data_IF_546098244073
#
_entry.id   IF_546098244073
#
_cell.length_a   1.000
_cell.length_b   1.000
_cell.length_c   1.000
_cell.angle_alpha   90.00
_cell.angle_beta   90.00
_cell.angle_gamma   90.00
#
_symmetry.space_group_name_H-M   'P 1'
#
loop_
_entity.id
_entity.type
_entity.pdbx_description
1 polymer ?
#
# COMPACT_ATOMS: atom_id res chain seq x y z
N UNK A 1 -27.28 -12.89 -1.03
CA UNK A 1 -26.42 -12.48 -1.79
C UNK A 1 -27.49 -13.40 -3.20
N UNK A 2 -26.78 -12.69 -4.69
CA UNK A 2 -28.03 -13.62 -5.77
C UNK A 2 -26.70 -14.76 -5.96
N UNK A 3 -26.94 -15.97 -6.42
CA UNK A 3 -26.18 -16.49 -7.25
C UNK A 3 -25.69 -16.57 -8.86
N UNK A 4 -26.35 -15.27 -9.61
CA UNK A 4 -26.03 -15.38 -10.41
C UNK A 4 -24.25 -14.32 -10.63
N UNK A 5 -23.64 -14.75 -11.52
CA UNK A 5 -22.52 -14.35 -12.18
C UNK A 5 -22.49 -13.03 -12.52
N UNK A 6 -21.87 -12.15 -12.25
CA UNK A 6 -21.82 -10.91 -13.30
C UNK A 6 -20.46 -10.93 -14.54
N UNK A 7 -19.48 -11.36 -13.76
CA UNK A 7 -17.94 -11.77 -14.64
C UNK A 7 -17.77 -12.70 -14.40
N UNK A 8 -17.60 -13.46 -15.54
CA UNK A 8 -16.80 -14.62 -15.56
C UNK A 8 -15.49 -14.69 -16.27
N UNK A 9 -14.41 -15.16 -15.71
CA UNK A 9 -13.02 -14.89 -16.79
C UNK A 9 -12.86 -16.23 -16.34
N UNK A 10 -12.62 -17.05 -17.24
CA UNK A 10 -12.16 -18.55 -17.59
C UNK A 10 -10.37 -18.98 -18.32
N UNK A 11 -9.52 -19.40 -18.06
CA UNK A 11 -8.15 -19.45 -18.21
C UNK A 11 -7.76 -18.50 -19.17
N UNK A 12 -8.02 -17.47 -18.93
CA UNK A 12 -7.56 -15.82 -19.52
C UNK A 12 -6.52 -15.76 -19.91
N UNK A 13 -5.93 -15.87 -20.72
CA UNK A 13 -4.08 -15.31 -21.18
C UNK A 13 -4.18 -13.81 -22.21
N UNK A 14 -3.20 -13.52 -22.03
CA UNK A 14 -2.88 -12.59 -23.00
C UNK A 14 -1.38 -12.61 -23.35
N UNK A 15 -0.68 -12.49 -24.38
CA UNK A 15 0.20 -12.38 -25.12
C UNK A 15 0.36 -11.56 -25.90
N UNK A 16 1.62 -10.21 -25.79
CA UNK A 16 2.28 -9.29 -27.04
C UNK A 16 3.28 -9.85 -27.14
N UNK A 17 3.31 -9.75 -28.51
CA UNK A 17 4.89 -9.81 -29.22
C UNK A 17 5.33 -8.65 -29.57
N UNK A 18 6.64 -8.68 -28.76
CA UNK A 18 7.93 -7.94 -28.57
C UNK A 18 8.70 -7.63 -29.62
N UNK A 19 8.60 -7.03 -30.71
CA UNK A 19 9.39 -6.60 -31.65
C UNK A 19 10.43 -5.79 -31.74
N UNK A 20 12.04 -6.03 -32.03
CA UNK A 20 13.33 -5.70 -31.20
C UNK A 20 13.51 -3.98 -32.16
N UNK A 21 12.71 -4.36 -33.81
CA UNK A 21 12.83 -3.30 -35.04
C UNK A 21 11.32 -3.40 -35.89
N UNK A 22 11.23 -2.38 -35.63
CA UNK A 22 9.30 -2.43 -37.06
C UNK A 22 9.94 -3.65 -38.40
N UNK A 23 11.27 -3.63 -38.73
CA UNK A 23 11.59 -4.52 -40.16
C UNK A 23 11.22 -6.04 -39.04
N UNK A 24 11.38 -6.08 -37.99
CA UNK A 24 11.22 -7.61 -37.84
C UNK A 24 9.98 -8.30 -37.24
N UNK A 25 8.93 -7.22 -37.23
CA UNK A 25 7.33 -7.44 -37.39
C UNK A 25 7.15 -7.55 -39.10
N UNK A 26 7.84 -7.31 -40.17
CA UNK A 26 7.53 -7.10 -41.25
C UNK A 26 8.23 -9.05 -41.83
N UNK A 27 9.60 -8.93 -41.18
CA UNK A 27 9.81 -10.49 -41.21
C UNK A 27 9.31 -11.03 -41.27
N UNK A 28 8.88 -11.47 -39.63
CA UNK A 28 7.97 -12.28 -39.06
C UNK A 28 6.73 -12.66 -40.05
N UNK A 29 5.96 -11.41 -40.36
CA UNK A 29 5.41 -12.13 -41.53
C UNK A 29 5.31 -12.55 -42.59
N UNK A 30 6.65 -12.62 -43.00
CA UNK A 30 6.91 -13.18 -44.92
C UNK A 30 7.83 -14.45 -44.72
N UNK A 31 8.79 -13.98 -43.78
CA UNK A 31 10.00 -14.81 -43.89
C UNK A 31 9.34 -16.51 -43.21
N UNK A 32 8.91 -16.71 -42.13
CA UNK A 32 8.28 -17.78 -41.70
C UNK A 32 7.72 -19.28 -42.83
N UNK A 33 6.55 -18.60 -43.76
CA UNK A 33 6.13 -18.77 -44.74
C UNK A 33 7.28 -19.25 -45.88
N UNK A 34 8.07 -18.51 -46.37
CA UNK A 34 9.27 -18.46 -47.03
C UNK A 34 10.13 -19.53 -46.43
N UNK A 35 10.30 -19.75 -45.70
CA UNK A 35 11.37 -20.27 -44.90
C UNK A 35 10.93 -22.23 -44.57
N UNK A 36 9.48 -21.77 -44.36
CA UNK A 36 8.67 -23.59 -44.89
C UNK A 36 8.65 -24.17 -45.66
N UNK A 37 8.55 -23.23 -46.91
CA UNK A 37 8.30 -24.08 -48.57
C UNK A 37 9.59 -24.13 -48.59
N UNK A 38 11.06 -23.69 -48.09
CA UNK A 38 12.49 -23.77 -48.65
C UNK A 38 12.81 -24.71 -47.55
N UNK A 39 12.20 -25.68 -46.65
CA UNK A 39 12.51 -26.88 -46.24
C UNK A 39 13.60 -26.51 -44.81
N UNK A 40 13.14 -25.30 -44.29
CA UNK A 40 13.88 -24.14 -43.38
C UNK A 40 12.73 -24.47 -41.93
N UNK A 41 13.79 -24.35 -40.88
CA UNK A 41 12.55 -24.38 -39.56
C UNK A 41 12.54 -22.69 -39.73
N UNK A 42 11.06 -22.28 -39.64
CA UNK A 42 10.95 -20.88 -39.82
C UNK A 42 11.41 -19.79 -38.29
N UNK A 43 12.26 -18.98 -38.67
CA UNK A 43 13.09 -18.49 -37.22
C UNK A 43 11.40 -17.43 -36.98
N UNK A 44 11.22 -17.14 -35.37
CA UNK A 44 11.10 -16.38 -35.01
C UNK A 44 11.43 -14.88 -34.10
N UNK A 45 11.29 -13.52 -35.21
CA UNK A 45 11.55 -12.27 -35.04
C UNK A 45 10.88 -11.48 -33.97
N UNK A 46 10.07 -12.42 -32.93
CA UNK A 46 9.71 -11.88 -31.63
C UNK A 46 9.51 -12.48 -30.26
N UNK A 47 9.92 -11.41 -29.51
CA UNK A 47 9.76 -12.23 -28.23
C UNK A 47 7.97 -11.82 -27.44
N UNK A 48 8.08 -13.23 -26.83
CA UNK A 48 6.66 -13.32 -26.08
C UNK A 48 6.66 -12.61 -24.90
N UNK A 49 5.95 -11.65 -24.30
CA UNK A 49 5.41 -10.79 -23.33
C UNK A 49 4.10 -11.55 -22.83
N UNK A 50 3.83 -12.21 -21.65
CA UNK A 50 2.70 -12.48 -21.38
C UNK A 50 2.28 -11.72 -19.97
N UNK A 51 1.50 -10.86 -20.61
CA UNK A 51 0.92 -9.62 -19.27
C UNK A 51 -0.25 -10.54 -18.65
N UNK A 52 -0.96 -11.33 -19.27
CA UNK A 52 -1.25 -12.57 -18.06
C UNK A 52 -1.26 -13.67 -18.72
N UNK A 53 -1.78 -14.60 -17.46
CA UNK A 53 -1.61 -16.12 -17.88
C UNK A 53 -2.87 -17.35 -16.94
N UNK A 54 -3.22 -17.87 -17.66
CA UNK A 54 -4.19 -18.65 -17.35
C UNK A 54 -4.91 -18.30 -15.58
N UNK A 55 -5.52 -17.13 -15.84
CA UNK A 55 -6.28 -16.40 -15.17
C UNK A 55 -7.83 -16.88 -15.02
N UNK A 56 -8.47 -17.26 -13.89
CA UNK A 56 -9.90 -17.73 -13.51
C UNK A 56 -10.35 -16.84 -12.48
N UNK A 57 -11.19 -16.39 -12.24
CA UNK A 57 -12.20 -16.14 -11.46
C UNK A 57 -13.43 -15.84 -11.72
N UNK A 58 -14.54 -15.42 -10.44
CA UNK A 58 -16.20 -14.99 -11.11
C UNK A 58 -16.07 -14.09 -10.22
N UNK A 59 -16.79 -12.88 -10.45
CA UNK A 59 -17.63 -12.07 -9.65
C UNK A 59 -19.22 -12.26 -9.66
N UNK A 60 -19.93 -12.11 -8.43
CA UNK A 60 -21.28 -11.83 -8.45
C UNK A 60 -22.05 -11.07 -8.51
N UNK A 61 -23.30 -10.66 -8.84
CA UNK A 61 -23.69 -9.71 -8.90
C UNK A 61 -24.09 -8.80 -7.67
N UNK A 62 -24.05 -7.76 -7.36
CA UNK A 62 -23.64 -6.61 -6.36
C UNK A 62 -22.76 -7.25 -5.15
N UNK A 63 -21.74 -8.07 -5.76
CA UNK A 63 -20.61 -8.02 -5.21
C UNK A 63 -19.22 -7.18 -5.23
N UNK A 64 -19.10 -6.66 -4.63
CA UNK A 64 -17.26 -5.97 -4.83
C UNK A 64 -15.99 -6.75 -4.80
N UNK A 65 -15.74 -6.80 -5.40
CA UNK A 65 -14.11 -7.59 -5.68
C UNK A 65 -13.27 -6.45 -6.16
N UNK A 66 -11.85 -6.28 -5.38
CA UNK A 66 -10.48 -5.95 -5.02
C UNK A 66 -9.77 -6.39 -6.10
N UNK A 67 -9.01 -5.73 -7.24
CA UNK A 67 -7.73 -6.38 -7.74
C UNK A 67 -6.74 -5.42 -7.15
N UNK A 68 -5.74 -6.37 -6.94
CA UNK A 68 -4.71 -5.95 -5.87
C UNK A 68 -3.39 -6.81 -6.40
N UNK A 69 -2.13 -5.69 -6.83
CA UNK A 69 -1.39 -6.14 -6.94
C UNK A 69 -0.56 -4.83 -7.86
N UNK A 70 1.51 -5.13 -7.82
CA UNK A 70 2.55 -3.98 -8.22
C UNK A 70 1.80 -3.41 -9.26
N UNK A 71 2.34 -2.59 -9.59
CA UNK A 71 3.08 -1.92 -11.03
C UNK A 71 3.33 -3.03 -12.13
N UNK A 72 2.75 -3.23 -13.08
CA UNK A 72 3.10 -3.94 -14.06
C UNK A 72 2.53 -5.78 -13.79
N UNK A 73 1.70 -6.19 -12.44
CA UNK A 73 1.31 -7.10 -12.33
C UNK A 73 -0.05 -8.13 -13.50
N UNK A 74 0.02 -6.84 -14.54
CA UNK A 74 -1.39 -7.16 -15.64
C UNK A 74 -2.98 -6.64 -15.44
N UNK A 75 -2.68 -5.91 -14.07
CA UNK A 75 -4.27 -5.14 -13.54
C UNK A 75 -5.21 -4.38 -14.86
N UNK A 76 -4.40 -3.32 -15.86
CA UNK A 76 -4.38 -2.78 -16.11
C UNK A 76 -5.40 -3.66 -17.84
N UNK A 77 -4.15 -4.65 -18.46
CA UNK A 77 -4.50 -5.32 -19.09
C UNK A 77 -6.19 -5.97 -18.85
N UNK A 78 -5.82 -7.18 -17.51
CA UNK A 78 -7.08 -7.64 -17.27
C UNK A 78 -8.59 -6.92 -17.25
N UNK A 79 -8.37 -5.57 -17.30
CA UNK A 79 -9.69 -4.64 -17.07
C UNK A 79 -10.00 -4.44 -18.39
N UNK A 80 -9.02 -4.04 -19.27
CA UNK A 80 -9.25 -4.10 -20.92
C UNK A 80 -9.82 -5.20 -21.39
N UNK A 81 -9.40 -6.37 -20.98
CA UNK A 81 -10.09 -7.88 -21.42
C UNK A 81 -11.56 -7.98 -20.54
N UNK A 82 -11.85 -7.55 -19.49
CA UNK A 82 -12.96 -7.82 -19.10
C UNK A 82 -14.16 -6.07 -19.60
N UNK A 83 -13.29 -5.04 -19.84
CA UNK A 83 -14.36 -4.41 -20.92
C UNK A 83 -14.45 -4.27 -22.09
N UNK A 84 -14.02 -5.08 -22.59
CA UNK A 84 -14.15 -5.64 -24.46
C UNK A 84 -13.39 -4.48 -25.18
N UNK A 85 -12.39 -3.62 -24.36
CA UNK A 85 -11.41 -3.04 -25.13
C UNK A 85 -10.46 -3.57 -25.55
N UNK A 86 -9.92 -5.02 -25.47
CA UNK A 86 -8.84 -5.65 -25.44
C UNK A 86 -9.33 -6.95 -26.08
N UNK A 87 -9.33 -8.17 -27.31
CA UNK A 87 -9.11 -9.45 -27.30
C UNK A 87 -7.98 -10.47 -26.70
N UNK A 88 -8.67 -11.77 -25.54
CA UNK A 88 -8.02 -12.05 -25.36
C UNK A 88 -6.84 -12.74 -26.11
N UNK A 89 -5.91 -13.52 -25.92
CA UNK A 89 -4.59 -14.68 -26.73
C UNK A 89 -5.77 -16.02 -26.70
N UNK A 90 -6.00 -16.53 -25.37
CA UNK A 90 -6.67 -17.56 -25.25
C UNK A 90 -7.24 -17.51 -23.74
N UNK A 91 -8.65 -18.60 -23.82
CA UNK A 91 -9.22 -18.49 -22.15
C UNK A 91 -10.56 -17.26 -23.14
N UNK A 92 -11.49 -17.60 -21.71
CA UNK A 92 -12.63 -16.66 -22.10
C UNK A 92 -12.93 -15.53 -20.73
N UNK A 93 -13.71 -14.56 -21.35
CA UNK A 93 -14.54 -13.42 -20.31
C UNK A 93 -16.11 -13.25 -20.62
N UNK A 94 -16.77 -13.42 -19.33
CA UNK A 94 -18.39 -13.38 -20.25
C UNK A 94 -18.94 -12.19 -19.38
N UNK A 95 -19.13 -11.25 -19.31
CA UNK A 95 -20.05 -10.43 -18.58
C UNK A 95 -21.70 -10.35 -18.89
N UNK A 96 -22.46 -10.17 -17.71
CA UNK A 96 -23.35 -10.49 -17.71
C UNK A 96 -24.06 -8.39 -17.25
N UNK A 97 -24.30 -7.88 -18.47
CA UNK A 97 -24.78 -6.42 -17.85
C UNK A 97 -24.41 -5.42 -18.39
N UNK A 98 -24.70 -4.34 -18.24
CA UNK A 98 -23.88 -2.54 -18.75
C UNK A 98 -22.63 -2.70 -17.94
N UNK A 99 -21.49 -2.14 -18.50
CA UNK A 99 -19.97 -2.11 -17.98
C UNK A 99 -19.63 -0.40 -17.78
N UNK A 100 -19.89 0.18 -16.80
CA UNK A 100 -19.26 1.24 -17.00
C UNK A 100 -17.88 1.37 -16.43
N UNK A 101 -16.77 1.69 -17.19
CA UNK A 101 -15.57 1.50 -16.72
C UNK A 101 -14.56 2.87 -16.78
N UNK A 102 -14.19 3.35 -15.70
CA UNK A 102 -13.64 4.55 -14.95
C UNK A 102 -11.94 4.47 -15.50
N UNK A 103 -11.21 3.81 -16.23
CA UNK A 103 -10.20 3.44 -16.90
C UNK A 103 -9.84 4.22 -17.83
N UNK A 104 -10.75 4.81 -18.53
CA UNK A 104 -11.06 5.61 -20.09
C UNK A 104 -11.66 6.84 -19.56
N UNK A 105 -11.45 7.40 -18.70
CA UNK A 105 -12.42 8.79 -18.34
C UNK A 105 -12.10 9.45 -19.48
N UNK A 106 -13.53 9.92 -20.34
CA UNK A 106 -13.61 10.81 -21.24
C UNK A 106 -13.13 9.78 -22.62
N UNK A 107 -13.06 9.02 -22.79
CA UNK A 107 -12.39 8.17 -24.06
C UNK A 107 -13.14 8.17 -25.11
N UNK A 108 -14.82 8.89 -24.76
CA UNK A 108 -15.92 8.81 -25.04
C UNK A 108 -16.10 10.65 -26.10
N UNK A 109 -15.04 11.33 -25.14
CA UNK A 109 -15.57 12.85 -25.19
C UNK A 109 -14.69 13.20 -26.55
N UNK A 110 -15.73 13.99 -26.96
CA UNK A 110 -15.13 15.11 -28.43
C UNK A 110 -14.56 15.95 -27.53
N UNK A 111 -13.37 16.68 -27.99
CA UNK A 111 -12.99 17.84 -27.20
C UNK A 111 -14.04 19.15 -28.02
N UNK A 112 -14.14 19.01 -29.44
CA UNK A 112 -15.27 19.92 -30.31
C UNK A 112 -16.77 20.05 -30.10
N UNK A 113 -17.24 19.13 -29.18
CA UNK A 113 -18.65 19.08 -28.40
C UNK A 113 -18.74 19.38 -27.16
N UNK A 114 -19.93 20.26 -26.82
CA UNK A 114 -19.91 21.07 -25.58
C UNK A 114 -20.39 20.03 -24.05
N UNK A 115 -20.25 19.99 -23.27
CA UNK A 115 -20.29 19.16 -22.45
C UNK A 115 -21.88 18.33 -22.44
N UNK A 116 -22.96 18.77 -22.43
CA UNK A 116 -23.99 18.76 -23.05
C UNK A 116 -24.03 16.99 -24.17
N UNK A 117 -23.71 17.88 -25.32
CA UNK A 117 -23.10 16.62 -26.88
C UNK A 117 -22.55 15.64 -26.21
N UNK A 118 -21.38 15.55 -25.07
CA UNK A 118 -20.36 14.94 -24.75
C UNK A 118 -21.56 13.54 -23.62
N UNK A 119 -22.29 14.51 -22.71
CA UNK A 119 -23.23 13.32 -22.12
C UNK A 119 -23.74 12.33 -22.74
N UNK A 120 -24.58 13.18 -23.37
CA UNK A 120 -25.69 12.51 -24.26
C UNK A 120 -24.86 10.98 -25.24
N UNK A 121 -23.90 11.54 -26.04
CA UNK A 121 -23.24 10.64 -26.92
C UNK A 121 -22.04 9.96 -25.94
N UNK A 122 -21.70 9.78 -24.36
CA UNK A 122 -21.15 9.15 -24.22
C UNK A 122 -22.36 8.31 -23.23
N UNK A 123 -23.68 8.70 -23.31
CA UNK A 123 -24.59 7.75 -22.14
C UNK A 123 -25.13 6.76 -23.64
N UNK A 124 -25.31 7.43 -24.24
CA UNK A 124 -25.49 6.35 -25.84
C UNK A 124 -24.57 5.30 -25.76
N UNK A 125 -23.37 5.67 -26.26
CA UNK A 125 -22.37 4.64 -25.85
C UNK A 125 -22.53 3.73 -25.02
N UNK A 126 -23.04 4.20 -23.78
CA UNK A 126 -22.94 3.05 -22.39
C UNK A 126 -24.60 2.08 -22.31
N UNK A 127 -25.21 2.46 -23.63
CA UNK A 127 -26.26 1.36 -23.99
C UNK A 127 -27.81 2.49 -23.79
N UNK A 128 -27.82 3.62 -23.01
CA UNK A 128 -28.98 4.71 -22.94
C UNK A 128 -29.56 4.89 -23.53
N UNK A 129 -31.11 5.02 -23.73
CA UNK A 129 -32.21 5.38 -24.69
C UNK A 129 -31.89 6.69 -24.82
N UNK A 130 -32.05 7.59 -25.51
CA UNK A 130 -32.62 9.02 -25.28
C UNK A 130 -32.79 9.70 -23.93
N UNK A 131 -34.80 8.94 -24.28
CA UNK A 131 -35.35 9.30 -23.17
C UNK A 131 -34.75 8.98 -21.63
N UNK A 132 -33.96 7.92 -21.80
CA UNK A 132 -33.28 7.91 -20.20
C UNK A 132 -32.18 8.68 -20.04
N UNK A 133 -31.51 9.36 -21.06
CA UNK A 133 -30.52 10.12 -20.91
C UNK A 133 -31.24 11.45 -20.51
N UNK A 134 -32.18 12.09 -20.74
CA UNK A 134 -33.01 12.93 -20.47
C UNK A 134 -33.20 12.94 -19.09
N UNK A 135 -34.21 12.25 -18.67
CA UNK A 135 -34.24 11.80 -17.39
C UNK A 135 -32.83 12.02 -16.58
N UNK A 136 -32.08 12.02 -16.96
CA UNK A 136 -30.36 12.01 -15.58
C UNK A 136 -29.85 13.05 -16.31
N UNK A 137 -29.96 14.04 -17.28
CA UNK A 137 -28.90 14.84 -17.92
C UNK A 137 -28.99 15.82 -16.40
N UNK A 138 -30.11 16.12 -15.92
CA UNK A 138 -29.66 17.11 -14.35
C UNK A 138 -29.33 16.59 -13.51
N UNK A 139 -29.29 15.57 -13.27
CA UNK A 139 -28.24 14.81 -12.29
C UNK A 139 -26.82 14.74 -12.53
N UNK A 140 -26.82 14.56 -13.28
CA UNK A 140 -25.26 14.53 -14.19
C UNK A 140 -24.44 15.57 -13.74
N UNK A 141 -25.60 16.81 -14.66
CA UNK A 141 -24.82 18.32 -14.32
C UNK A 141 -24.26 18.38 -13.01
N UNK A 142 -25.43 18.23 -12.31
CA UNK A 142 -25.26 18.69 -10.74
C UNK A 142 -24.09 17.87 -10.00
N UNK A 143 -23.90 16.86 -10.29
CA UNK A 143 -22.91 15.99 -10.19
C UNK A 143 -21.67 16.58 -10.30
N UNK A 144 -21.52 16.51 -12.00
CA UNK A 144 -20.65 17.02 -12.09
C UNK A 144 -20.03 18.79 -11.90
N UNK A 145 -21.03 19.39 -11.32
CA UNK A 145 -20.44 20.75 -10.68
C UNK A 145 -19.84 21.38 -11.49
N UNK A 146 -19.91 21.64 -12.81
CA UNK A 146 -19.09 22.75 -13.48
C UNK A 146 -19.76 23.63 -14.46
N UNK A 147 -20.98 23.54 -13.62
CA UNK A 147 -21.76 24.93 -14.19
C UNK A 147 -22.38 24.93 -15.36
N UNK A 148 -21.93 26.47 -15.85
CA UNK A 148 -22.61 27.07 -17.26
C UNK A 148 -21.58 26.69 -18.17
N UNK A 149 -20.24 26.24 -17.89
CA UNK A 149 -19.34 25.61 -18.88
C UNK A 149 -20.01 23.86 -19.71
N UNK A 150 -21.05 23.28 -18.87
CA UNK A 150 -21.20 22.35 -19.33
C UNK A 150 -22.01 22.12 -20.59
N UNK A 151 -22.29 23.86 -21.55
CA UNK A 151 -23.09 24.10 -22.92
C UNK A 151 -21.66 24.69 -23.61
N UNK A 152 -20.46 25.26 -23.51
CA UNK A 152 -19.13 25.06 -23.42
C UNK A 152 -18.26 23.85 -24.22
N UNK A 153 -17.60 24.10 -25.14
CA UNK A 153 -17.08 22.99 -25.99
C UNK A 153 -15.91 21.78 -24.85
N UNK A 154 -15.67 20.86 -25.15
CA UNK A 154 -14.70 20.22 -23.39
C UNK A 154 -13.56 20.70 -24.14
N UNK A 155 -13.10 21.21 -25.26
CA UNK A 155 -11.85 21.94 -25.27
C UNK A 155 -11.45 22.98 -24.44
N UNK A 156 -12.14 23.70 -23.64
CA UNK A 156 -12.13 24.74 -23.38
C UNK A 156 -12.51 24.49 -21.49
N UNK A 157 -12.54 23.15 -20.96
CA UNK A 157 -11.96 22.80 -19.29
C UNK A 157 -11.13 22.98 -19.41
N UNK A 158 -11.05 22.74 -17.77
CA UNK A 158 -9.60 21.84 -17.07
C UNK A 158 -9.54 20.87 -17.07
N UNK A 159 -8.74 20.23 -16.76
CA UNK A 159 -8.81 18.86 -16.64
C UNK A 159 -9.48 18.54 -15.58
N UNK A 160 -9.51 19.09 -14.39
CA UNK A 160 -10.50 18.85 -13.08
C UNK A 160 -12.20 18.84 -13.89
N UNK A 161 -12.60 19.52 -14.89
CA UNK A 161 -13.74 19.78 -15.08
C UNK A 161 -14.46 18.62 -15.75
N UNK A 162 -13.28 18.45 -16.96
CA UNK A 162 -13.24 17.22 -18.00
C UNK A 162 -13.44 15.90 -17.02
N UNK A 163 -12.83 15.70 -16.26
CA UNK A 163 -12.43 14.45 -15.06
C UNK A 163 -14.14 14.36 -14.27
N UNK A 164 -14.41 15.69 -14.20
CA UNK A 164 -15.54 15.41 -13.02
C UNK A 164 -16.63 15.41 -14.08
N UNK A 165 -17.06 16.01 -15.33
CA UNK A 165 -18.41 15.42 -16.74
C UNK A 165 -17.89 13.94 -16.58
N UNK A 166 -16.77 13.95 -16.65
CA UNK A 166 -16.53 12.06 -17.01
C UNK A 166 -17.09 10.93 -16.37
N UNK A 167 -16.59 11.20 -15.04
CA UNK A 167 -16.55 10.47 -13.66
C UNK A 167 -18.35 10.43 -13.43
N UNK A 168 -19.25 11.89 -13.66
CA UNK A 168 -20.55 11.89 -13.49
C UNK A 168 -21.39 10.80 -13.99
N UNK A 169 -20.75 11.00 -15.78
CA UNK A 169 -21.60 10.45 -16.43
C UNK A 169 -21.97 8.66 -16.34
N UNK A 170 -20.41 8.19 -16.06
CA UNK A 170 -19.96 6.89 -15.41
C UNK A 170 -20.86 6.25 -14.30
N UNK A 171 -21.36 7.33 -13.12
CA UNK A 171 -21.77 7.17 -12.10
C UNK A 171 -23.36 7.12 -12.08
N UNK A 172 -23.74 8.07 -12.79
CA UNK A 172 -25.22 8.84 -12.70
C UNK A 172 -25.96 7.59 -14.22
N UNK A 173 -25.41 7.02 -14.96
CA UNK A 173 -26.02 5.86 -15.82
C UNK A 173 -26.23 4.81 -15.47
N UNK A 174 -26.13 4.64 -13.84
CA UNK A 174 -26.85 3.32 -13.46
C UNK A 174 -26.58 1.83 -14.04
N UNK A 175 -25.33 1.88 -14.01
CA UNK A 175 -24.46 0.45 -15.20
C UNK A 175 -24.90 -0.60 -13.54
N UNK A 176 -24.83 -1.75 -14.70
CA UNK A 176 -24.87 -2.77 -13.72
C UNK A 176 -23.19 -3.45 -13.19
N UNK A 177 -22.14 -3.28 -13.45
CA UNK A 177 -21.48 -3.63 -13.15
C UNK A 177 -20.41 -2.17 -13.57
N UNK A 178 -19.71 -1.74 -12.67
CA UNK A 178 -18.32 -0.14 -12.15
C UNK A 178 -17.15 -1.15 -12.08
N UNK A 179 -16.19 -0.83 -12.74
CA UNK A 179 -14.91 -1.03 -13.25
C UNK A 179 -14.62 0.27 -12.59
N UNK A 180 -13.69 0.43 -11.99
CA UNK A 180 -13.18 1.56 -11.17
C UNK A 180 -11.56 0.86 -10.50
N UNK A 181 -11.02 2.49 -11.57
CA UNK A 181 -9.49 2.02 -11.26
C UNK A 181 -8.76 3.31 -10.20
N UNK A 182 -7.69 3.29 -9.87
CA UNK A 182 -6.98 4.48 -9.06
C UNK A 182 -7.12 5.86 -9.67
N UNK A 183 -8.03 5.86 -10.82
CA UNK A 183 -8.47 7.18 -11.48
C UNK A 183 -9.23 7.89 -10.44
N UNK A 184 -10.01 7.03 -9.21
CA UNK A 184 -10.59 7.97 -8.51
C UNK A 184 -9.73 8.55 -7.28
N UNK A 185 -8.94 8.98 -7.59
CA UNK A 185 -7.51 9.76 -7.04
C UNK A 185 -7.49 11.43 -7.54
N UNK A 186 -8.58 10.98 -8.88
CA UNK A 186 -8.56 12.38 -9.61
C UNK A 186 -9.53 13.35 -9.50
N UNK A 187 -9.19 14.59 -9.00
CA UNK A 187 -9.77 16.12 -8.33
C UNK A 187 -9.50 16.09 -6.88
N UNK A 188 -10.33 17.45 -6.67
CA UNK A 188 -10.37 17.80 -5.12
C UNK A 188 -10.59 17.06 -4.29
N UNK A 189 -10.11 16.96 -2.73
CA UNK A 189 -10.92 16.35 -2.05
C UNK A 189 -12.42 16.01 -1.63
N UNK A 190 -13.09 17.42 -1.87
CA UNK A 190 -14.65 17.22 -1.89
C UNK A 190 -15.01 16.80 -3.08
N UNK A 191 -14.65 16.63 -4.39
CA UNK A 191 -15.34 15.60 -5.24
C UNK A 191 -14.81 14.47 -4.87
N UNK A 192 -13.77 13.94 -4.50
CA UNK A 192 -13.11 12.52 -4.05
C UNK A 192 -14.59 12.17 -3.23
N UNK A 193 -14.81 12.82 -2.09
CA UNK A 193 -15.75 12.79 -0.99
C UNK A 193 -17.01 12.26 -1.78
N UNK A 194 -17.57 12.74 -2.40
CA UNK A 194 -18.48 12.75 -3.75
C UNK A 194 -18.85 11.62 -4.58
N UNK A 195 -17.39 10.99 -5.15
CA UNK A 195 -17.44 9.91 -5.74
C UNK A 195 -17.54 8.56 -4.50
N UNK A 196 -16.64 9.11 -3.65
CA UNK A 196 -16.61 8.01 -2.62
C UNK A 196 -18.74 7.63 -1.86
N UNK A 197 -18.87 8.54 -1.91
CA UNK A 197 -20.51 8.85 -1.47
C UNK A 197 -21.44 8.02 -2.58
N UNK A 198 -21.38 8.42 -3.64
CA UNK A 198 -21.75 7.42 -4.81
C UNK A 198 -21.18 6.06 -4.86
N UNK A 199 -20.35 6.22 -4.81
CA UNK A 199 -19.52 4.33 -4.88
C UNK A 199 -20.60 3.97 -3.84
N UNK A 200 -19.83 4.46 -2.56
CA UNK A 200 -21.03 3.33 -1.50
C UNK A 200 -22.75 3.23 -1.44
N UNK A 201 -23.32 4.60 -2.34
CA UNK A 201 -25.25 4.23 -2.55
C UNK A 201 -24.89 3.08 -3.39
N UNK A 202 -23.88 2.67 -4.92
CA UNK A 202 -23.85 1.91 -5.49
C UNK A 202 -23.74 0.36 -5.49
N UNK A 203 -23.18 0.39 -4.56
CA UNK A 203 -23.18 -0.52 -3.47
C UNK A 203 -24.06 -1.13 -2.94
N UNK A 204 -24.61 0.01 -2.21
CA UNK A 204 -25.89 -0.60 -1.26
C UNK A 204 -27.42 -0.88 -2.07
N UNK A 205 -27.24 -0.47 -3.18
CA UNK A 205 -28.11 -0.70 -4.33
C UNK A 205 -27.77 -2.02 -4.74
N UNK A 206 -27.14 -2.45 -4.29
CA UNK A 206 -26.92 -4.33 -4.87
C UNK A 206 -26.16 -3.96 -6.65
N UNK A 207 -25.59 -2.90 -6.62
CA UNK A 207 -24.66 -2.35 -7.71
C UNK A 207 -23.12 -3.60 -7.72
N UNK A 208 -22.65 -4.48 -9.01
CA UNK A 208 -21.38 -5.12 -8.99
C UNK A 208 -20.41 -4.28 -9.25
N UNK A 209 -19.11 -4.23 -8.22
CA UNK A 209 -18.44 -3.53 -8.35
C UNK A 209 -16.80 -4.53 -8.37
N UNK A 210 -16.19 -3.76 -9.78
CA UNK A 210 -14.65 -3.97 -9.64
C UNK A 210 -13.73 -2.96 -9.70
N UNK A 211 -12.71 -2.94 -8.18
CA UNK A 211 -12.09 -2.03 -7.79
C UNK A 211 -11.32 -2.20 -7.67
N UNK A 212 -10.16 -1.75 -8.48
CA UNK A 212 -8.48 -1.95 -9.11
C UNK A 212 -7.78 -1.11 -7.82
N UNK A 213 -6.82 -1.31 -7.45
CA UNK A 213 -6.09 -0.26 -6.80
C UNK A 213 -5.16 -1.13 -6.35
N UNK A 214 -3.56 -0.49 -5.75
CA UNK A 214 -2.69 -0.86 -5.13
C UNK A 214 -2.64 -0.10 -3.68
N UNK A 215 -3.96 1.10 -3.24
CA UNK A 215 -4.22 0.78 -1.91
C UNK A 215 -4.79 0.44 -1.17
N UNK A 216 -3.88 -0.80 -0.24
CA UNK A 216 -4.86 -1.59 0.75
C UNK A 216 -5.91 -0.89 1.49
N UNK A 217 -5.62 -0.10 2.29
CA UNK A 217 -6.43 0.60 2.84
C UNK A 217 -7.99 0.81 2.17
N UNK A 218 -7.79 1.01 1.20
CA UNK A 218 -8.98 1.45 0.31
C UNK A 218 -9.45 0.19 -0.08
N UNK A 219 -8.78 -0.91 -0.34
CA UNK A 219 -9.37 -2.43 -0.68
C UNK A 219 -10.06 -3.11 0.15
N UNK A 220 -9.25 -2.86 1.94
CA UNK A 220 -9.83 -3.61 2.85
C UNK A 220 -11.09 -2.81 3.17
N UNK A 221 -11.26 -1.82 2.79
CA UNK A 221 -12.37 -0.98 3.50
C UNK A 221 -13.75 -1.24 2.35
N UNK A 222 -13.67 -0.65 1.14
CA UNK A 222 -14.61 -0.76 0.03
C UNK A 222 -14.85 -2.24 -0.52
N UNK A 223 -14.22 -3.29 -0.04
CA UNK A 223 -13.73 -4.71 -0.91
C UNK A 223 -14.60 -5.82 -0.39
N UNK A 224 -15.27 -6.85 -0.45
CA UNK A 224 -15.90 -7.92 -0.22
C UNK A 224 -14.44 -8.84 -0.16
N UNK A 225 -14.59 -9.06 -1.10
CA UNK A 225 -13.46 -10.19 -1.72
C UNK A 225 -12.64 -9.51 -2.58
N UNK A 226 -10.91 -10.28 -2.66
CA UNK A 226 -10.07 -9.34 -3.53
C UNK A 226 -9.70 -10.99 -4.28
N UNK A 227 -8.75 -10.43 -5.53
CA UNK A 227 -7.80 -11.30 -6.59
C UNK A 227 -6.18 -10.16 -6.47
N UNK A 228 -5.29 -10.80 -5.71
CA UNK A 228 -4.14 -10.97 -5.94
C UNK A 228 -3.43 -10.99 -7.21
N UNK A 229 -2.88 -10.49 -7.96
CA UNK A 229 -2.26 -10.47 -9.11
C UNK A 229 -0.72 -10.06 -9.02
N UNK A 230 0.30 -11.17 -9.52
CA UNK A 230 1.76 -10.85 -9.60
C UNK A 230 2.23 -11.43 -11.23
N UNK A 231 2.88 -10.84 -11.16
CA UNK A 231 3.35 -11.28 -12.77
C UNK A 231 2.62 -11.99 -13.63
N UNK A 232 1.02 -11.10 -14.03
CA UNK A 232 0.24 -12.07 -14.86
C UNK A 232 -0.67 -13.25 -14.51
N UNK A 233 -0.46 -13.31 -12.99
CA UNK A 233 -1.14 -14.50 -12.89
C UNK A 233 -1.75 -14.52 -11.17
N UNK A 234 -2.82 -15.21 -11.24
CA UNK A 234 -3.83 -15.20 -9.40
C UNK A 234 -3.04 -15.84 -8.49
N UNK A 235 -2.45 -15.18 -7.39
CA UNK A 235 -1.57 -15.78 -6.21
C UNK A 235 -2.31 -16.17 -5.28
N UNK A 236 -3.15 -14.98 -5.16
CA UNK A 236 -4.48 -15.40 -3.94
C UNK A 236 -5.96 -14.72 -4.80
N UNK A 237 -7.22 -15.49 -4.00
CA UNK A 237 -8.52 -15.17 -4.32
C UNK A 237 -8.85 -15.71 -2.93
N UNK A 238 -9.88 -14.47 -1.96
CA UNK A 238 -10.72 -14.81 -1.02
C UNK A 238 -11.06 -13.45 -0.08
N UNK A 239 -11.04 -13.21 1.27
CA UNK A 239 -11.96 -12.33 1.56
C UNK A 239 -10.87 -10.96 1.41
N UNK A 240 -11.22 -9.79 1.57
CA UNK A 240 -10.51 -8.38 0.79
C UNK A 240 -8.93 -8.48 2.19
N UNK A 241 -9.46 -8.22 3.62
CA UNK A 241 -8.58 -8.29 4.75
C UNK A 241 -7.48 -9.67 3.97
N UNK A 242 -7.58 -10.58 4.07
CA UNK A 242 -6.68 -11.78 4.14
C UNK A 242 -5.37 -11.78 3.00
N UNK A 243 -6.71 -11.26 1.54
CA UNK A 243 -5.43 -11.24 0.37
C UNK A 243 -5.25 -10.07 0.58
N UNK A 244 -5.13 -8.36 1.24
CA UNK A 244 -4.50 -7.60 1.66
C UNK A 244 -3.01 -7.89 2.15
N UNK A 245 -3.49 -8.68 3.57
CA UNK A 245 -2.28 -8.84 4.06
C UNK A 245 -1.24 -9.63 3.55
N UNK A 246 -1.69 -10.77 2.78
CA UNK A 246 -0.97 -11.41 1.88
C UNK A 246 0.04 -10.48 1.11
N UNK A 247 -0.27 -9.73 0.44
CA UNK A 247 -0.11 -9.18 -0.82
C UNK A 247 1.07 -7.87 0.17
N UNK A 248 0.72 -7.09 1.30
CA UNK A 248 1.97 -5.96 2.08
C UNK A 248 2.63 -7.30 2.78
N UNK A 249 2.32 -8.44 2.71
CA UNK A 249 3.58 -9.39 3.57
C UNK A 249 4.72 -9.76 2.32
N UNK A 250 4.24 -10.28 1.14
CA UNK A 250 5.27 -10.31 -0.29
C UNK A 250 5.95 -9.08 -0.44
N UNK A 251 5.16 -7.70 -0.11
CA UNK A 251 5.88 -6.75 -0.46
C UNK A 251 6.92 -6.16 0.76
N UNK A 252 6.74 -6.52 1.75
CA UNK A 252 7.79 -6.59 2.85
C UNK A 252 8.74 -7.29 3.08
N UNK A 253 8.33 -8.83 2.44
CA UNK A 253 9.44 -9.83 1.87
C UNK A 253 10.61 -8.88 0.79
N UNK A 254 10.14 -9.44 -0.10
CA UNK A 254 10.59 -8.56 -1.33
C UNK A 254 11.45 -6.81 -0.98
N UNK A 255 11.49 -6.26 -0.69
CA UNK A 255 12.24 -4.94 -0.09
C UNK A 255 13.07 -5.27 0.71
N UNK A 256 12.43 -6.26 1.81
CA UNK A 256 13.70 -6.44 2.90
C UNK A 256 15.30 -7.63 1.88
N UNK A 257 14.94 -8.15 1.08
CA UNK A 257 15.48 -8.91 0.02
C UNK A 257 16.05 -7.96 -0.85
N UNK A 258 15.64 -6.93 -1.83
CA UNK A 258 16.13 -5.72 -2.19
C UNK A 258 17.16 -4.96 -1.13
N UNK A 259 17.28 -3.89 -0.04
CA UNK A 259 17.97 -3.61 1.01
C UNK A 259 19.13 -4.81 0.99
N UNK A 260 18.81 -6.29 1.70
CA UNK A 260 19.90 -6.76 1.72
C UNK A 260 20.68 -7.29 0.50
N UNK A 261 20.62 -7.11 -0.66
CA UNK A 261 21.33 -7.13 -2.12
C UNK A 261 21.86 -5.73 -2.16
N UNK A 262 21.52 -4.71 -2.03
CA UNK A 262 22.09 -3.54 -2.27
C UNK A 262 23.06 -3.30 -0.85
N UNK A 263 22.82 -3.78 0.09
CA UNK A 263 23.84 -3.71 1.51
C UNK A 263 25.22 -4.71 1.16
N UNK A 264 25.02 -6.05 0.16
CA UNK A 264 25.88 -6.99 -0.57
C UNK A 264 26.92 -6.38 -1.48
N UNK A 265 26.32 -5.43 -2.50
CA UNK A 265 26.78 -4.61 -3.59
C UNK A 265 27.75 -3.73 -3.07
N UNK A 266 27.35 -2.59 -2.06
CA UNK A 266 28.31 -1.76 -1.81
C UNK A 266 29.11 -2.52 -0.67
N UNK A 267 29.33 -3.55 0.02
CA UNK A 267 30.57 -4.28 0.62
C UNK A 267 31.28 -5.02 -0.39
N UNK A 268 31.50 -4.51 -1.57
CA UNK A 268 32.11 -4.77 -2.31
C UNK A 268 33.78 -4.28 -2.54
N UNK A 269 33.95 -3.65 -1.41
CA UNK A 269 35.29 -2.72 -0.63
C UNK A 269 35.86 -4.09 0.20
N UNK A 270 37.27 -4.35 -0.52
CA UNK A 270 37.82 -4.95 0.55
C UNK A 270 37.66 -6.01 1.90
N UNK A 271 37.68 -7.23 2.19
CA UNK A 271 37.54 -7.89 3.48
C UNK A 271 38.88 -7.74 4.15
N UNK A 272 39.49 -7.53 3.98
CA UNK A 272 41.06 -7.32 4.79
C UNK A 272 41.24 -5.86 5.58
N UNK A 273 40.41 -5.05 5.93
CA UNK A 273 40.58 -4.37 7.08
C UNK A 273 38.95 -4.04 7.95
N UNK A 274 38.36 -5.18 8.30
CA UNK A 274 37.24 -5.22 9.49
C UNK A 274 37.96 -3.74 10.45
N UNK A 275 38.37 -2.56 10.68
CA UNK A 275 38.06 -1.85 11.38
C UNK A 275 36.73 -2.15 12.51
N UNK A 276 36.61 -2.40 13.99
CA UNK A 276 35.71 -2.77 14.35
C UNK A 276 35.41 -1.12 14.68
N UNK A 277 33.36 -0.92 14.13
CA UNK A 277 33.18 0.37 14.20
C UNK A 277 33.63 0.92 15.47
N UNK A 278 34.08 2.48 15.64
CA UNK A 278 34.27 3.06 16.84
C UNK A 278 32.92 3.41 17.56
N UNK A 279 33.41 2.99 19.08
CA UNK A 279 31.63 2.86 19.46
C UNK A 279 31.36 4.36 20.59
N UNK A 280 31.52 5.48 19.85
CA UNK A 280 31.71 6.38 20.36
C UNK A 280 30.96 7.44 19.88
N UNK A 281 29.40 7.05 19.23
CA UNK A 281 28.75 8.24 18.69
C UNK A 281 27.41 8.46 19.68
N UNK A 282 27.44 7.84 20.92
CA UNK A 282 26.44 7.92 21.90
C UNK A 282 27.40 8.50 23.30
N UNK A 283 27.28 9.68 23.28
CA UNK A 283 27.65 9.86 25.01
C UNK A 283 27.83 9.00 26.12
N UNK A 284 29.35 8.27 26.44
CA UNK A 284 29.32 8.07 27.22
C UNK A 284 29.07 8.40 28.98
N UNK A 285 28.30 8.96 29.12
CA UNK A 285 27.96 9.36 30.15
C UNK A 285 26.35 8.70 30.84
N UNK A 286 26.44 8.08 31.59
CA UNK A 286 25.61 7.17 32.92
C UNK A 286 24.97 6.19 31.79
N UNK A 287 25.90 4.79 32.12
CA UNK A 287 25.75 3.39 32.58
C UNK A 287 25.07 3.26 33.56
N UNK A 288 23.72 2.62 33.49
CA UNK A 288 22.86 1.95 34.34
C UNK A 288 23.89 0.47 34.57
N UNK A 289 24.29 0.32 35.29
CA UNK A 289 24.96 -1.10 35.68
C UNK A 289 24.01 -1.90 35.16
N UNK A 290 25.14 -3.18 34.27
CA UNK A 290 24.44 -4.20 33.77
C UNK A 290 24.01 -5.17 34.96
N UNK A 291 23.03 -5.18 35.56
CA UNK A 291 22.54 -6.30 36.37
C UNK A 291 21.97 -7.17 35.32
N UNK A 292 22.33 -8.63 35.36
CA UNK A 292 21.39 -9.65 34.67
C UNK A 292 20.37 -10.30 35.82
N UNK A 293 19.73 -9.30 36.61
CA UNK A 293 18.54 -9.87 37.01
C UNK A 293 17.36 -9.04 36.67
N UNK A 294 16.61 -10.00 36.34
CA UNK A 294 15.24 -9.58 36.38
C UNK A 294 15.03 -8.82 37.57
N UNK A 295 14.71 -7.46 37.52
CA UNK A 295 14.67 -6.64 38.77
C UNK A 295 13.06 -6.61 38.86
N UNK A 296 13.35 -7.81 40.26
CA UNK A 296 12.21 -8.17 41.07
C UNK A 296 11.46 -6.59 41.89
N UNK A 297 12.63 -5.71 41.57
CA UNK A 297 11.90 -4.51 42.30
C UNK A 297 10.70 -3.57 41.34
N UNK A 298 10.33 -4.25 39.98
CA UNK A 298 8.91 -3.48 39.28
C UNK A 298 8.10 -3.96 40.25
N UNK A 299 8.10 -4.91 41.07
CA UNK A 299 6.31 -5.11 41.67
C UNK A 299 5.23 -4.00 41.97
N UNK A 300 6.28 -2.89 42.20
CA UNK A 300 4.98 -1.97 42.84
C UNK A 300 3.93 -1.41 40.94
N UNK A 301 4.40 -1.86 40.47
CA UNK A 301 3.48 -1.44 38.97
C UNK A 301 2.36 -2.55 38.66
N UNK A 302 1.62 -2.32 38.70
CA UNK A 302 0.89 -3.42 37.99
C UNK A 302 0.59 -3.81 36.58
N UNK A 303 0.73 -5.18 36.13
CA UNK A 303 0.33 -5.34 34.94
C UNK A 303 -0.71 -4.76 33.91
N UNK A 304 -0.69 -3.87 33.45
CA UNK A 304 -1.64 -3.37 32.47
C UNK A 304 -2.41 -3.87 31.10
N UNK A 305 -3.73 -3.79 30.90
CA UNK A 305 -4.56 -4.35 29.68
C UNK A 305 -5.64 -3.56 29.49
N UNK A 306 -5.63 -3.02 28.59
CA UNK A 306 -6.98 -2.19 28.18
C UNK A 306 -7.67 -2.93 27.07
N UNK A 307 -9.11 -2.52 27.15
CA UNK A 307 -10.11 -3.34 26.19
C UNK A 307 -9.75 -1.92 25.29
N UNK A 308 -9.87 -0.86 25.48
CA UNK A 308 -9.83 0.06 24.67
C UNK A 308 -8.43 -0.07 23.65
N UNK A 309 -7.38 0.01 24.04
CA UNK A 309 -5.90 -0.56 23.36
C UNK A 309 -6.44 -1.97 22.30
N UNK A 310 -7.24 -2.67 22.76
CA UNK A 310 -7.04 -4.30 21.81
C UNK A 310 -8.41 -3.46 21.05
N UNK A 311 -9.51 -2.89 21.24
CA UNK A 311 -9.84 -2.35 19.78
C UNK A 311 -9.89 -1.08 19.32
N UNK A 312 -8.69 -0.44 19.47
CA UNK A 312 -8.40 0.14 18.60
C UNK A 312 -6.97 -0.44 17.98
N UNK A 313 -6.40 -1.07 18.27
CA UNK A 313 -5.36 -1.65 17.85
C UNK A 313 -6.07 -3.11 16.20
N UNK A 314 -7.16 -3.52 16.98
CA UNK A 314 -7.73 -4.59 16.12
C UNK A 314 -7.68 -4.63 14.91
N UNK A 315 -8.17 -2.90 13.85
CA UNK A 315 -8.24 -2.83 12.35
C UNK A 315 -6.58 -2.95 12.35
N UNK A 316 -5.97 -2.90 12.70
CA UNK A 316 -3.97 -2.55 12.08
C UNK A 316 -3.30 -3.78 12.88
N UNK A 317 -3.96 -4.43 13.91
CA UNK A 317 -3.06 -5.70 14.48
C UNK A 317 -2.69 -7.10 13.28
N UNK A 318 -1.44 -7.32 13.34
CA UNK A 318 -1.48 -8.47 12.92
C UNK A 318 0.08 -9.42 13.52
N UNK A 319 0.12 -11.00 13.23
CA UNK A 319 0.96 -11.68 13.45
C UNK A 319 0.48 -12.72 13.77
N UNK A 320 1.72 -13.86 14.01
CA UNK A 320 0.98 -15.66 13.79
C UNK A 320 0.28 -16.07 15.50
N UNK A 321 0.24 -15.00 15.93
CA UNK A 321 0.31 -15.66 17.29
C UNK A 321 0.42 -15.82 18.82
N UNK A 322 -0.31 -16.42 19.94
CA UNK A 322 0.81 -17.10 20.77
C UNK A 322 1.46 -16.44 22.05
N UNK A 323 1.82 -15.06 21.32
CA UNK A 323 2.32 -13.82 22.40
C UNK A 323 1.65 -12.88 21.96
N UNK A 324 0.87 -11.77 23.28
CA UNK A 324 0.28 -10.73 23.13
C UNK A 324 0.77 -9.39 23.69
N UNK A 325 0.69 -8.13 22.77
CA UNK A 325 1.02 -6.97 23.26
C UNK A 325 -0.59 -6.63 23.96
N UNK A 326 -0.35 -6.19 25.65
CA UNK A 326 -1.26 -6.32 26.23
C UNK A 326 -1.65 -4.47 26.34
N UNK A 327 -0.78 -4.13 26.41
CA UNK A 327 -0.93 -2.31 26.57
C UNK A 327 0.50 -1.77 25.85
N UNK A 328 0.73 -1.04 25.79
CA UNK A 328 2.16 0.30 25.44
C UNK A 328 1.91 1.08 25.54
N UNK A 329 2.79 1.68 26.45
CA UNK A 329 3.16 3.48 26.57
C UNK A 329 4.06 4.19 26.27
N UNK A 330 4.21 5.50 26.39
CA UNK A 330 4.94 6.54 26.15
C UNK A 330 5.38 7.52 27.58
N UNK A 331 6.21 7.02 28.76
CA UNK A 331 6.00 7.83 30.01
C UNK A 331 7.32 8.72 29.79
N UNK A 332 7.17 9.71 30.65
CA UNK A 332 8.52 10.35 30.94
C UNK A 332 9.69 9.74 32.10
N UNK A 333 10.43 10.19 32.80
CA UNK A 333 11.29 9.84 33.71
C UNK A 333 10.34 9.78 34.86
N UNK A 334 9.69 10.40 35.45
CA UNK A 334 8.96 10.52 36.48
C UNK A 334 7.35 9.29 36.54
N UNK A 335 6.87 8.60 35.18
CA UNK A 335 6.44 7.63 35.14
C UNK A 335 4.80 7.86 34.72
N UNK A 336 4.91 9.56 34.24
CA UNK A 336 3.48 9.81 33.71
C UNK A 336 3.62 9.65 31.91
N UNK A 337 2.01 9.62 31.55
CA UNK A 337 2.15 9.16 30.34
C UNK A 337 2.24 10.72 29.11
N UNK A 338 3.00 10.43 28.54
CA UNK A 338 3.01 11.37 27.35
C UNK A 338 2.40 11.26 26.23
N UNK A 339 1.82 12.84 25.85
CA UNK A 339 0.71 12.63 24.04
C UNK A 339 2.06 13.68 23.79
N UNK A 340 2.90 15.02 23.94
CA UNK A 340 2.93 15.51 23.92
C UNK A 340 4.69 15.63 24.36
N UNK A 341 5.52 15.47 23.56
CA UNK A 341 6.96 15.46 23.82
C UNK A 341 7.96 16.37 23.11
N UNK A 342 9.27 17.06 24.08
CA UNK A 342 10.24 17.76 23.88
C UNK A 342 11.15 17.69 23.12
N UNK A 343 11.57 18.32 21.95
CA UNK A 343 12.93 17.95 21.31
C UNK A 343 14.00 17.97 22.26
N UNK A 344 14.35 15.92 21.64
CA UNK A 344 15.72 15.33 22.63
C UNK A 344 15.27 14.97 24.20
N UNK A 345 13.57 15.08 24.43
CA UNK A 345 13.35 14.57 25.78
C UNK A 345 13.78 13.13 25.93
N UNK A 346 14.18 12.84 27.04
CA UNK A 346 14.15 11.66 27.27
C UNK A 346 12.64 10.96 27.81
N UNK A 347 12.76 9.79 27.12
CA UNK A 347 11.54 9.24 27.63
C UNK A 347 11.96 7.57 27.47
N UNK A 348 10.16 6.76 28.15
CA UNK A 348 10.24 5.28 28.35
C UNK A 348 9.43 4.86 27.62
N UNK A 349 10.06 3.60 26.65
CA UNK A 349 8.58 3.04 26.14
C UNK A 349 8.48 1.69 26.84
N UNK A 350 7.42 1.30 27.17
CA UNK A 350 6.86 0.32 28.14
C UNK A 350 5.91 -0.51 27.71
N UNK A 351 6.19 -1.67 26.90
CA UNK A 351 5.50 -2.97 26.49
C UNK A 351 5.20 -4.07 27.02
N UNK A 352 3.66 -4.18 27.52
CA UNK A 352 3.07 -5.45 28.37
C UNK A 352 2.79 -6.32 27.34
N UNK A 353 3.41 -7.48 27.54
CA UNK A 353 3.34 -9.06 27.07
C UNK A 353 2.64 -10.14 28.04
N UNK A 354 1.58 -10.85 27.30
CA UNK A 354 1.43 -12.39 27.76
C UNK A 354 1.16 -13.22 26.69
N UNK A 355 2.20 -14.12 27.27
CA UNK A 355 2.42 -15.41 26.79
C UNK A 355 1.71 -16.33 26.66
N UNK A 356 1.17 -17.00 25.64
CA UNK A 356 0.45 -18.57 25.81
C UNK A 356 1.15 -19.77 24.94
N UNK A 357 2.04 -18.94 24.89
CA UNK A 357 2.97 -20.76 24.67
C UNK A 357 4.22 -19.94 25.18
N UNK A 358 5.10 -21.70 24.88
CA UNK A 358 6.97 -21.37 25.30
C UNK A 358 7.33 -21.17 24.12
N UNK A 359 8.35 -19.93 23.88
CA UNK A 359 9.11 -19.67 22.82
C UNK A 359 9.74 -18.08 23.08
N UNK A 360 11.02 -18.42 22.05
CA UNK A 360 12.28 -17.24 22.08
C UNK A 360 11.55 -16.19 21.66
N UNK A 361 11.70 -15.12 21.88
CA UNK A 361 11.02 -13.82 21.47
C UNK A 361 11.76 -12.57 21.77
N UNK A 362 11.78 -11.22 20.83
CA UNK A 362 12.35 -10.12 21.18
C UNK A 362 10.95 -9.52 20.97
N UNK A 363 10.86 -8.64 22.32
CA UNK A 363 10.15 -7.39 22.19
C UNK A 363 10.38 -6.15 21.75
N UNK A 364 10.22 -5.38 20.29
CA UNK A 364 10.47 -4.48 19.82
C UNK A 364 9.49 -3.20 19.45
N UNK A 365 10.34 -2.10 19.46
CA UNK A 365 9.14 -0.80 19.34
C UNK A 365 9.85 -0.43 17.60
N UNK A 366 9.13 0.55 17.22
CA UNK A 366 9.48 1.24 15.91
C UNK A 366 8.71 2.86 16.35
N UNK A 367 9.19 3.78 16.21
CA UNK A 367 9.00 5.31 15.80
C UNK A 367 8.46 5.68 14.68
N UNK A 368 8.02 5.84 13.51
CA UNK A 368 7.24 6.22 12.44
C UNK A 368 6.82 7.57 12.74
N UNK A 369 6.94 8.44 11.26
CA UNK A 369 6.39 9.76 11.18
C UNK A 369 4.77 9.22 10.62
N UNK A 370 4.11 10.52 10.45
CA UNK A 370 2.91 10.53 9.58
C UNK A 370 2.84 9.92 8.28
N UNK A 371 4.13 9.73 7.65
CA UNK A 371 4.03 8.69 6.80
C UNK A 371 4.19 7.47 6.46
N UNK A 372 4.49 6.97 7.63
CA UNK A 372 4.66 5.81 8.31
C UNK A 372 6.24 4.92 7.60
N UNK A 373 7.22 6.31 7.91
CA UNK A 373 8.52 5.51 7.58
C UNK A 373 9.03 5.65 8.66
N UNK A 374 10.21 4.72 9.06
CA UNK A 374 10.13 4.35 10.35
C UNK A 374 11.55 5.16 10.42
N UNK A 375 11.43 6.07 11.41
CA UNK A 375 12.88 7.06 12.37
C UNK A 375 13.71 6.61 12.98
N UNK A 376 13.13 5.99 14.34
CA UNK A 376 13.66 4.99 15.55
C UNK A 376 13.62 3.65 15.78
N UNK A 377 13.90 2.95 15.88
CA UNK A 377 13.76 1.13 16.15
C UNK A 377 14.83 0.81 17.53
N UNK A 378 14.03 0.33 18.39
CA UNK A 378 14.65 -0.62 19.08
C UNK A 378 14.08 -1.99 19.14
N UNK A 379 15.25 -2.88 19.64
CA UNK A 379 14.94 -4.36 19.60
C UNK A 379 16.05 -4.36 20.76
N UNK A 380 15.89 -5.84 21.31
CA UNK A 380 16.60 -6.69 22.50
C UNK A 380 18.23 -6.42 22.04
N UNK A 381 18.52 -6.82 20.39
CA UNK A 381 20.05 -6.57 20.28
C UNK A 381 20.72 -5.31 20.28
N UNK A 382 19.95 -4.39 19.87
CA UNK A 382 20.39 -3.41 19.51
C UNK A 382 20.89 -2.33 20.83
N UNK A 383 20.01 -3.48 21.89
CA UNK A 383 20.05 -3.17 23.53
C UNK A 383 20.79 -3.90 24.47
N UNK A 384 21.48 -5.17 23.58
CA UNK A 384 22.34 -5.60 23.99
C UNK A 384 22.06 -6.83 25.03
N UNK A 385 20.53 -7.06 24.70
CA UNK A 385 19.96 -8.08 25.48
C UNK A 385 20.22 -9.23 24.83
N UNK A 386 19.34 -10.50 25.16
CA UNK A 386 19.34 -11.60 25.01
C UNK A 386 17.87 -11.83 24.40
N UNK A 387 17.54 -12.79 23.74
CA UNK A 387 16.26 -13.05 23.78
C UNK A 387 15.78 -13.54 25.38
N UNK A 388 14.20 -13.03 25.23
CA UNK A 388 13.66 -13.55 26.19
C UNK A 388 12.27 -15.07 25.75
N UNK A 389 12.59 -16.24 26.90
CA UNK A 389 12.23 -17.60 26.52
C UNK A 389 10.84 -16.86 27.49
N UNK A 390 10.00 -16.77 26.93
CA UNK A 390 8.47 -16.96 27.40
C UNK A 390 8.25 -18.42 27.77
N UNK A 391 7.34 -18.30 28.63
CA UNK A 391 5.88 -19.95 28.88
C UNK A 391 4.83 -19.49 28.70
N UNK A 392 3.53 -20.46 28.59
CA UNK A 392 2.09 -20.18 28.66
C UNK A 392 1.96 -19.59 29.96
N UNK A 393 0.89 -18.84 29.87
CA UNK A 393 0.51 -18.20 31.25
C UNK A 393 1.53 -16.47 32.05
N UNK A 394 2.74 -16.62 31.39
CA UNK A 394 3.37 -15.65 31.78
C UNK A 394 3.02 -14.86 31.27
N UNK A 395 3.41 -13.60 31.84
CA UNK A 395 3.46 -12.00 31.66
C UNK A 395 4.50 -11.06 31.93
N UNK A 396 5.02 -10.02 31.07
CA UNK A 396 6.11 -9.38 31.02
C UNK A 396 5.87 -8.07 31.03
N UNK A 397 6.96 -7.03 31.46
CA UNK A 397 6.79 -5.59 31.32
C UNK A 397 8.22 -5.27 30.54
N UNK A 398 8.31 -4.71 29.48
CA UNK A 398 9.66 -4.57 28.79
C UNK A 398 9.62 -3.06 28.87
N UNK A 399 10.64 -2.37 29.18
CA UNK A 399 10.87 -1.13 29.19
C UNK A 399 12.72 -0.43 28.44
N UNK A 400 11.88 0.32 27.45
CA UNK A 400 13.38 0.98 26.84
C UNK A 400 13.24 2.64 27.38
N UNK A 401 14.52 2.87 27.88
CA UNK A 401 14.72 4.32 28.24
C UNK A 401 15.49 4.93 26.88
N UNK A 402 15.15 6.11 25.78
CA UNK A 402 15.79 6.77 25.31
C UNK A 402 15.66 8.31 24.91
N UNK A 403 16.78 9.11 24.52
CA UNK A 403 15.86 10.57 24.13
C UNK A 403 15.67 10.40 22.47
N UNK A 404 14.58 11.48 22.55
CA UNK A 404 14.13 11.57 21.24
C UNK A 404 14.47 12.76 20.34
N UNK A 405 15.72 12.49 19.85
CA UNK A 405 16.10 14.22 19.12
C UNK A 405 15.41 14.37 17.43
N UNK A 406 13.78 14.05 17.73
CA UNK A 406 12.93 14.11 16.72
C UNK A 406 12.14 15.68 16.50
N UNK A 407 12.24 16.00 15.07
CA UNK A 407 11.97 17.36 14.82
C UNK A 407 9.98 17.34 15.46
N UNK A 408 9.46 18.62 15.10
CA UNK A 408 8.46 18.97 15.42
C UNK A 408 7.03 17.49 14.46
N UNK A 409 5.87 17.30 14.41
CA UNK A 409 5.05 16.64 13.99
C UNK A 409 4.37 15.61 15.31
N UNK A 410 3.84 14.58 14.12
CA UNK A 410 3.17 13.72 14.76
C UNK A 410 3.72 12.54 14.41
N UNK A 411 3.65 11.48 15.64
CA UNK A 411 4.46 10.58 15.58
C UNK A 411 3.76 9.20 16.18
N UNK A 412 3.90 8.25 15.05
CA UNK A 412 3.05 6.64 16.21
C UNK A 412 4.45 5.86 16.78
N UNK A 413 4.05 4.76 17.53
CA UNK A 413 4.75 3.90 18.53
C UNK A 413 4.13 2.99 17.93
N UNK A 414 5.11 1.94 16.64
CA UNK A 414 4.64 0.58 16.61
C UNK A 414 5.15 -0.19 17.51
N UNK A 415 4.67 -1.21 18.35
CA UNK A 415 5.13 -2.18 18.93
C UNK A 415 4.71 -3.80 18.94
N UNK A 416 6.30 -4.68 18.19
CA UNK A 416 6.43 -5.50 17.73
C UNK A 416 7.05 -6.58 18.50
N UNK A 417 6.34 -7.85 18.41
CA UNK A 417 6.53 -9.28 18.88
C UNK A 417 7.46 -10.33 17.61
N UNK A 418 8.68 -10.50 17.76
CA UNK A 418 9.76 -11.47 16.44
C UNK A 418 10.15 -12.60 17.52
N UNK A 419 10.17 -13.65 16.35
CA UNK A 419 11.08 -14.93 16.89
C UNK A 419 12.73 -14.30 16.85
N UNK A 420 13.58 -14.58 16.83
CA UNK A 420 14.94 -14.37 16.49
C UNK A 420 15.26 -14.49 14.93
N UNK A 421 15.77 -13.78 14.69
CA UNK A 421 16.12 -13.60 12.72
C UNK A 421 17.36 -14.86 12.65
N UNK A 422 17.06 -16.08 12.34
CA UNK A 422 17.86 -17.31 11.94
C UNK A 422 18.02 -17.16 10.48
N UNK A 423 19.57 -17.24 10.30
CA UNK A 423 19.90 -16.87 8.55
C UNK A 423 19.12 -17.61 7.86
N UNK A 424 18.90 -17.01 6.79
CA UNK A 424 17.95 -17.84 5.87
C UNK A 424 16.44 -18.12 5.99
N UNK A 425 15.65 -17.99 6.81
CA UNK A 425 14.71 -17.97 7.82
C UNK A 425 14.09 -16.59 7.26
N UNK A 426 12.31 -16.22 6.99
CA UNK A 426 11.68 -14.97 7.10
C UNK A 426 11.61 -15.10 8.64
N UNK A 427 11.34 -13.62 8.96
CA UNK A 427 11.41 -13.40 10.30
C UNK A 427 10.06 -13.87 10.99
N UNK A 428 9.58 -14.53 11.90
CA UNK A 428 8.46 -14.65 12.26
C UNK A 428 7.65 -13.37 13.13
N UNK A 429 6.96 -12.79 13.04
CA UNK A 429 5.65 -12.05 14.00
C UNK A 429 4.98 -12.37 14.24
N UNK A 430 5.16 -12.40 15.74
CA UNK A 430 4.08 -13.15 16.91
C UNK A 430 2.83 -12.51 16.82
N UNK A 431 3.46 -10.97 17.24
CA UNK A 431 2.18 -10.06 17.45
C UNK A 431 2.85 -8.44 17.08
N UNK A 432 2.08 -7.51 15.90
CA UNK A 432 2.11 -6.19 15.52
C UNK A 432 0.97 -5.52 16.27
N UNK A 433 1.55 -4.16 16.29
CA UNK A 433 0.30 -3.13 16.57
C UNK A 433 1.25 -2.18 16.26
N UNK A 434 0.78 -1.57 15.37
CA UNK A 434 1.23 -0.46 14.40
C UNK A 434 1.38 0.58 15.09
N UNK A 435 0.36 1.22 15.64
CA UNK A 435 0.03 2.45 15.94
C UNK A 435 -0.77 2.45 17.24
N UNK A 436 0.36 1.54 18.33
CA UNK A 436 0.05 1.45 20.02
C UNK A 436 0.51 2.91 20.77
N UNK A 437 0.80 3.64 20.09
CA UNK A 437 0.78 5.24 21.23
C UNK A 437 0.76 6.14 19.56
N UNK A 438 -0.12 7.30 20.23
CA UNK A 438 0.13 8.49 18.83
C UNK A 438 0.45 9.64 19.46
N UNK A 439 1.76 10.72 19.33
CA UNK A 439 2.16 11.55 19.97
C UNK A 439 2.74 12.49 19.14
N UNK A 440 2.71 13.53 19.33
CA UNK A 440 3.18 15.04 19.38
C UNK A 440 4.47 15.39 19.62
N UNK A 441 5.09 16.08 18.97
CA UNK A 441 6.38 16.68 19.39
C UNK A 441 6.48 18.10 19.29
N UNK A 442 6.91 18.58 20.48
CA UNK A 442 6.66 20.25 19.95
C UNK A 442 7.96 21.07 19.15
N UNK A 443 7.56 22.19 19.09
CA UNK A 443 8.52 23.00 17.88
C UNK A 443 10.13 23.05 18.62
N UNK A 444 10.87 22.76 17.72
CA UNK A 444 12.23 23.29 18.79
C UNK A 444 12.54 24.91 18.25
N UNK A 445 12.24 25.63 19.24
CA UNK A 445 12.56 26.93 19.49
C UNK A 445 14.39 27.56 18.16
N UNK A 446 14.96 26.40 18.69
CA UNK A 446 16.59 26.91 18.83
C UNK A 446 16.88 26.97 17.50
N UNK A 447 16.68 25.75 16.29
CA UNK A 447 16.89 25.49 15.34
C UNK A 447 16.15 25.04 14.54
N UNK A 448 15.62 25.52 13.02
CA UNK A 448 15.40 24.82 12.23
C UNK A 448 16.05 24.03 11.47
N UNK A 449 16.00 22.71 11.76
CA UNK A 449 16.60 21.68 11.04
C UNK A 449 15.74 21.19 9.78
N UNK A 450 16.12 20.84 8.52
CA UNK A 450 15.57 20.21 7.50
C UNK A 450 14.96 18.96 7.37
N UNK A 451 15.58 18.46 8.17
CA UNK A 451 15.52 16.66 8.42
C UNK A 451 15.25 16.42 9.98
N UNK A 452 14.20 15.23 9.72
CA UNK A 452 13.27 14.51 11.08
C UNK A 452 14.04 14.28 12.06
N UNK A 453 15.44 14.08 12.00
CA UNK A 453 16.08 13.61 13.13
C UNK A 453 17.59 14.15 13.25
N UNK A 454 17.77 14.92 14.41
CA UNK A 454 19.03 15.67 14.42
C UNK A 454 19.92 14.75 15.04
N UNK A 455 21.34 14.75 14.50
CA UNK A 455 22.63 13.65 15.58
C UNK A 455 23.66 15.18 15.59
N UNK A 456 24.14 15.17 16.59
CA UNK A 456 24.75 16.67 16.97
C UNK A 456 26.22 16.44 15.51
N UNK A 457 26.56 17.31 14.92
CA UNK A 457 27.92 16.89 14.10
C UNK A 457 28.88 17.96 15.02
N UNK A 458 30.10 17.49 14.62
CA UNK A 458 30.93 18.38 15.09
C UNK A 458 31.55 19.10 13.48
N UNK A 459 31.72 20.24 13.50
CA UNK A 459 32.08 20.86 12.53
C UNK A 459 33.34 21.48 12.42
N UNK A 460 34.41 21.97 11.69
CA UNK A 460 35.82 22.32 11.67
C UNK A 460 36.00 22.73 11.03
N UNK A 461 36.26 24.28 10.23
CA UNK A 461 36.15 25.27 9.61
C UNK A 461 37.62 25.85 9.07
N UNK A 462 38.39 25.47 8.00
CA UNK A 462 39.77 25.80 8.35
C UNK A 462 39.57 26.74 6.94
N UNK A 463 40.15 27.92 7.26
CA UNK A 463 40.56 29.08 6.01
C UNK A 463 42.01 29.01 6.11
N UNK A 464 41.86 28.79 4.58
CA UNK A 464 43.48 28.75 3.83
C UNK A 464 43.39 30.35 3.78
N UNK A 465 44.68 30.93 3.66
CA UNK A 465 45.33 32.33 3.46
C UNK A 465 45.43 32.33 1.92
N UNK A 466 45.11 33.34 1.03
CA UNK A 466 45.20 33.68 -0.09
C UNK A 466 46.71 33.72 -0.05
N UNK A 467 47.70 32.55 -0.52
CA UNK A 467 49.36 33.00 -1.06
C UNK A 467 48.98 33.26 -2.56
N UNK A 468 48.53 34.63 -2.94
CA UNK A 468 49.03 35.21 -4.09
C UNK A 468 51.18 35.24 -3.68
N UNK A 469 51.98 35.05 -4.48
CA UNK A 469 53.02 35.56 -4.24
C UNK A 469 53.32 36.82 -4.33
#
# INVERSE_FOLDING_TARGET
>A
MSSEIAIKVENLSKCYQIYNTPRDRLKQFILPRIQHVVGKQPQQYYREFWALKDISFEVKKGETVGIIGRNGSGKSTLLQLICGTLYPTSGLVQTHGRIAALLELGSGFNPEFSGRENVYMSCALLGLKKDEIDRRFDDIAAFADIGDFIEQPAKSYSSGMFVRLAFAVNVISSPDIMVVDEALAVGDMNFQAKCMTALTRFQENGGTVLFVSHDVGAVKSLCKQAVYLEHGKVVSTGPAPEVAERYVRTMREEISQEVRKFVRVSSGFSQDQAHEPSSSVVNEKDQPGTDNLIDTRMAEHSFKRSEEFDRRAAAMRYGSGGVHITYVELLDLEGNPLQLVSFNQEVRIVIYVESECEKEISVNFNILDDKKINLVAGNFLLAERDFLIVKSGSRYRIEYSLCLPIQDGIYSLCALISTPIKRGVSVDYLDVVSDAVIFNVDRWDVAKIWSKVFIPVNLRIGHFPDNRP
#
